data_IF_703635080666
#
_entry.id   IF_703635080666
#
_cell.length_a   1.000
_cell.length_b   1.000
_cell.length_c   1.000
_cell.angle_alpha   90.00
_cell.angle_beta   90.00
_cell.angle_gamma   90.00
#
_symmetry.space_group_name_H-M   'P 1'
#
loop_
_entity.id
_entity.type
_entity.pdbx_description
1 polymer ?
#
# COMPACT_ATOMS: atom_id res chain seq x y z
N UNK A 1 -20.07 -1.30 -22.29
CA UNK A 1 -19.49 -0.59 -21.19
C UNK A 1 -18.50 0.76 -21.71
N UNK A 2 -18.79 2.04 -21.40
CA UNK A 2 -18.95 3.41 -22.04
C UNK A 2 -17.58 3.84 -21.64
N UNK A 3 -16.91 4.12 -22.75
CA UNK A 3 -15.32 4.23 -22.18
C UNK A 3 -15.45 6.09 -21.77
N UNK A 4 -15.30 5.85 -20.08
CA UNK A 4 -15.40 7.17 -19.52
C UNK A 4 -13.75 8.20 -20.23
N UNK A 5 -14.27 9.05 -21.25
CA UNK A 5 -13.14 9.92 -21.75
C UNK A 5 -13.20 10.91 -19.97
N UNK A 6 -11.74 10.86 -19.83
CA UNK A 6 -11.89 12.11 -19.31
C UNK A 6 -11.45 13.52 -19.69
N UNK A 7 -12.07 14.24 -19.32
CA UNK A 7 -12.09 15.75 -19.17
C UNK A 7 -10.90 16.50 -18.65
N UNK A 8 -9.51 16.91 -19.28
CA UNK A 8 -8.64 17.32 -18.22
C UNK A 8 -8.01 16.25 -17.30
N UNK A 9 -7.35 17.05 -16.38
CA UNK A 9 -6.09 16.36 -15.31
C UNK A 9 -7.62 15.64 -14.55
N UNK A 10 -6.89 14.40 -13.72
CA UNK A 10 -7.47 13.60 -12.50
C UNK A 10 -6.86 13.85 -11.74
N UNK A 11 -7.75 14.01 -10.37
CA UNK A 11 -6.88 14.12 -8.86
C UNK A 11 -7.14 13.36 -7.86
N UNK A 12 -6.85 12.00 -7.66
CA UNK A 12 -7.02 11.16 -7.11
C UNK A 12 -6.46 11.32 -5.59
N UNK A 13 -7.51 11.93 -4.91
CA UNK A 13 -7.38 12.14 -3.43
C UNK A 13 -7.65 10.62 -2.11
N UNK A 14 -7.04 10.77 -1.20
CA UNK A 14 -7.46 10.03 -0.08
C UNK A 14 -6.23 9.41 0.69
N UNK A 15 -6.43 9.09 1.80
CA UNK A 15 -5.46 8.11 3.17
C UNK A 15 -4.53 7.62 2.45
N UNK A 16 -3.47 7.09 2.71
CA UNK A 16 -2.44 6.21 2.69
C UNK A 16 -3.04 4.57 2.82
N UNK A 17 -3.17 4.19 1.79
CA UNK A 17 -3.64 2.60 2.08
C UNK A 17 -5.20 2.33 1.15
N UNK A 18 -5.60 3.82 0.52
CA UNK A 18 -7.11 3.38 -0.21
C UNK A 18 -7.10 2.97 -1.25
N UNK A 19 -5.89 2.24 -1.79
CA UNK A 19 -6.19 1.60 -3.32
C UNK A 19 -5.65 3.02 -4.48
N UNK A 20 -5.50 4.24 -4.36
CA UNK A 20 -5.05 5.32 -5.21
C UNK A 20 -4.46 4.51 -6.61
N UNK A 21 -3.19 4.44 -5.72
CA UNK A 21 -2.01 3.58 -6.44
C UNK A 21 -2.36 2.85 -7.62
N UNK A 22 -3.15 1.71 -7.18
CA UNK A 22 -3.61 0.15 -7.62
C UNK A 22 -4.40 1.16 -8.95
N UNK A 23 -5.31 2.09 -8.39
CA UNK A 23 -6.84 2.18 -9.17
C UNK A 23 -5.84 2.78 -10.68
N UNK A 24 -5.15 3.99 -10.45
CA UNK A 24 -4.37 4.86 -11.45
C UNK A 24 -3.51 3.68 -12.16
N UNK A 25 -2.99 2.70 -12.08
CA UNK A 25 -2.61 1.48 -12.91
C UNK A 25 -3.91 0.93 -13.74
N UNK A 26 -4.81 0.32 -13.01
CA UNK A 26 -5.82 0.03 -13.40
C UNK A 26 -6.54 0.30 -14.64
N UNK A 27 -6.65 1.61 -14.33
CA UNK A 27 -7.45 2.80 -15.23
C UNK A 27 -6.43 2.75 -16.67
N UNK A 28 -4.83 3.24 -16.25
CA UNK A 28 -3.80 3.37 -17.07
C UNK A 28 -3.96 2.08 -17.98
N UNK A 29 -4.43 0.63 -17.61
CA UNK A 29 -4.33 -0.12 -18.42
C UNK A 29 -5.44 -0.33 -19.37
N UNK A 30 -6.78 -0.14 -18.47
CA UNK A 30 -7.80 0.33 -19.08
C UNK A 30 -8.16 1.05 -20.00
N UNK A 31 -7.70 1.94 -20.56
CA UNK A 31 -7.41 3.19 -21.25
C UNK A 31 -6.35 2.88 -21.99
N UNK A 32 -5.70 1.95 -22.70
CA UNK A 32 -4.34 1.16 -22.90
C UNK A 32 -3.30 1.92 -23.03
N UNK A 33 -3.04 3.04 -22.13
CA UNK A 33 -2.41 4.01 -22.06
C UNK A 33 -0.62 3.82 -21.33
N UNK A 34 0.46 3.63 -22.07
CA UNK A 34 1.75 3.73 -21.80
C UNK A 34 1.83 4.74 -19.94
N UNK A 35 2.64 3.80 -19.13
CA UNK A 35 2.25 4.55 -17.74
C UNK A 35 3.49 5.51 -17.38
N UNK A 36 3.61 6.51 -17.37
CA UNK A 36 4.85 7.45 -16.72
C UNK A 36 4.46 7.62 -15.70
N UNK A 37 5.38 7.48 -14.58
CA UNK A 37 5.45 7.93 -13.11
C UNK A 37 6.52 9.00 -12.67
N UNK A 38 5.97 9.76 -12.17
CA UNK A 38 7.09 10.77 -11.62
C UNK A 38 7.03 11.15 -9.88
N UNK A 39 7.86 10.81 -9.07
CA UNK A 39 7.50 11.04 -7.11
C UNK A 39 8.19 11.98 -6.92
N UNK A 40 6.60 12.87 -6.75
CA UNK A 40 7.20 14.08 -6.47
C UNK A 40 7.19 14.67 -5.03
N UNK A 41 7.30 13.33 -4.51
CA UNK A 41 7.79 13.64 -2.51
C UNK A 41 9.58 13.50 -2.76
N UNK A 42 10.32 12.88 -4.07
CA UNK A 42 11.48 13.36 -4.42
C UNK A 42 11.91 14.53 -4.57
N UNK A 43 11.33 15.06 -5.54
CA UNK A 43 11.41 15.97 -6.09
C UNK A 43 10.69 17.22 -6.22
N UNK A 44 10.35 17.95 -4.58
CA UNK A 44 9.25 18.58 -4.67
C UNK A 44 9.58 19.79 -5.54
N UNK A 45 10.94 20.48 -5.97
CA UNK A 45 10.82 22.00 -6.12
C UNK A 45 10.97 21.64 -8.37
N UNK A 46 10.82 20.04 -8.53
CA UNK A 46 10.60 19.71 -9.79
C UNK A 46 12.24 20.14 -10.17
N UNK A 47 12.92 20.39 -9.75
CA UNK A 47 14.39 20.68 -10.75
C UNK A 47 15.04 19.54 -11.49
N UNK A 48 14.86 18.43 -11.37
CA UNK A 48 15.17 17.57 -12.77
C UNK A 48 13.77 17.06 -12.95
N UNK A 49 12.67 17.10 -12.72
CA UNK A 49 11.51 16.66 -13.42
C UNK A 49 10.66 17.86 -14.45
N UNK A 50 11.36 18.97 -14.07
CA UNK A 50 10.64 20.23 -15.22
C UNK A 50 10.68 19.68 -16.57
N UNK A 51 11.55 19.36 -17.20
CA UNK A 51 12.01 19.36 -18.33
C UNK A 51 11.06 17.64 -18.91
N UNK A 52 11.52 16.71 -17.92
CA UNK A 52 11.05 15.36 -18.29
C UNK A 52 9.71 15.65 -18.30
N UNK A 53 8.34 16.52 -17.24
CA UNK A 53 7.79 16.38 -17.38
C UNK A 53 6.89 17.35 -18.84
N UNK A 54 7.50 18.00 -19.01
CA UNK A 54 7.05 19.27 -20.26
C UNK A 54 7.06 17.91 -21.62
N UNK A 55 8.46 17.40 -21.79
CA UNK A 55 8.43 16.54 -22.43
C UNK A 55 7.18 15.40 -22.79
N UNK A 56 7.18 14.77 -21.60
CA UNK A 56 6.08 13.80 -21.27
C UNK A 56 4.48 14.13 -21.91
N UNK A 57 4.39 15.10 -21.06
CA UNK A 57 3.13 15.59 -21.35
C UNK A 57 2.25 16.51 -22.66
N UNK A 58 3.38 16.59 -23.81
CA UNK A 58 3.57 16.45 -25.03
C UNK A 58 3.50 15.52 -25.87
N UNK A 59 3.64 14.45 -25.40
CA UNK A 59 4.04 12.97 -26.36
C UNK A 59 2.64 13.00 -27.24
N UNK A 60 3.52 12.28 -28.75
CA UNK A 60 2.27 11.91 -29.46
C UNK A 60 1.94 10.36 -29.33
N UNK A 61 2.02 9.74 -28.15
CA UNK A 61 1.66 8.46 -27.68
C UNK A 61 0.84 8.42 -26.83
N UNK A 62 0.05 7.73 -26.57
CA UNK A 62 -1.05 7.53 -25.33
C UNK A 62 -0.78 7.37 -24.29
N UNK A 63 -0.25 8.51 -23.30
CA UNK A 63 0.26 8.36 -22.42
C UNK A 63 -0.65 8.61 -20.79
N UNK A 64 -0.15 7.96 -20.04
CA UNK A 64 -1.08 8.20 -18.71
C UNK A 64 0.31 8.67 -17.34
N UNK A 65 0.35 10.44 -17.61
CA UNK A 65 1.37 10.70 -16.76
C UNK A 65 0.91 11.00 -15.32
N UNK A 66 1.43 10.09 -14.17
CA UNK A 66 0.84 9.67 -12.90
C UNK A 66 1.99 10.52 -12.09
N UNK A 67 1.66 11.47 -11.28
CA UNK A 67 2.41 12.89 -10.70
C UNK A 67 2.09 12.17 -9.07
N UNK A 68 2.51 11.63 -8.24
CA UNK A 68 2.43 10.91 -7.41
C UNK A 68 2.93 11.93 -6.04
N UNK A 69 2.34 12.06 -5.01
CA UNK A 69 2.82 13.23 -3.86
C UNK A 69 2.48 14.19 -4.18
N UNK A 70 2.09 14.63 -5.38
CA UNK A 70 1.93 16.42 -5.51
C UNK A 70 1.13 17.00 -4.66
N UNK A 71 0.80 17.03 -3.51
CA UNK A 71 0.82 17.87 -2.19
C UNK A 71 1.73 17.68 -1.69
N UNK A 72 2.69 17.15 -2.00
CA UNK A 72 3.95 17.59 -1.53
C UNK A 72 5.09 18.67 -2.08
N UNK A 73 4.98 19.08 -3.06
CA UNK A 73 5.26 20.09 -4.70
C UNK A 73 5.45 21.26 -3.98
N UNK A 74 6.62 22.32 -3.41
CA UNK A 74 6.83 23.71 -3.42
C UNK A 74 5.79 24.51 -4.58
N UNK A 75 5.22 25.67 -4.15
CA UNK A 75 4.10 26.88 -4.61
C UNK A 75 5.08 27.42 -5.84
N UNK A 76 6.03 27.14 -6.65
CA UNK A 76 6.89 27.25 -7.69
C UNK A 76 6.36 25.77 -8.51
N UNK A 77 6.79 25.02 -7.92
CA UNK A 77 6.61 23.29 -8.73
C UNK A 77 5.04 23.52 -8.88
N UNK A 78 4.21 23.94 -7.75
CA UNK A 78 2.68 23.92 -8.41
C UNK A 78 2.32 24.57 -9.55
N UNK A 79 2.99 26.13 -9.57
CA UNK A 79 2.64 27.31 -10.28
C UNK A 79 3.19 26.46 -11.93
N UNK A 80 4.69 25.87 -12.11
CA UNK A 80 4.81 24.74 -13.15
C UNK A 80 3.83 23.47 -13.79
N UNK A 81 3.72 23.21 -12.28
CA UNK A 81 2.75 21.87 -13.15
C UNK A 81 1.07 22.12 -13.46
N UNK A 82 0.67 23.15 -13.07
CA UNK A 82 -0.84 24.53 -13.60
C UNK A 82 -0.55 24.53 -14.85
N UNK A 83 0.87 25.19 -15.63
CA UNK A 83 1.02 25.13 -16.87
C UNK A 83 1.15 23.84 -18.04
N UNK A 84 1.51 22.93 -17.20
CA UNK A 84 1.70 21.63 -17.57
C UNK A 84 0.04 21.07 -17.88
N UNK A 85 -0.73 20.89 -16.92
CA UNK A 85 -2.25 20.44 -17.06
C UNK A 85 -2.77 21.63 -17.86
N UNK A 86 -2.47 22.28 -18.39
CA UNK A 86 -2.95 23.82 -19.35
C UNK A 86 -2.36 23.07 -21.06
N UNK A 87 -1.46 22.44 -20.98
CA UNK A 87 -0.73 21.82 -22.22
C UNK A 87 -0.41 20.67 -22.62
N UNK A 88 -1.22 19.72 -22.00
CA UNK A 88 -1.00 18.70 -22.00
C UNK A 88 -1.63 18.21 -23.45
N UNK A 89 -1.11 17.29 -24.56
CA UNK A 89 -1.63 16.76 -25.27
C UNK A 89 -3.03 15.46 -25.12
N UNK A 90 -3.77 16.46 -26.26
CA UNK A 90 -5.38 15.12 -25.69
C UNK A 90 -5.03 13.80 -26.12
N UNK A 91 -4.04 13.19 -26.33
CA UNK A 91 -3.46 11.70 -26.14
C UNK A 91 -2.54 11.52 -24.76
N UNK A 92 -2.70 12.34 -24.01
CA UNK A 92 -2.14 12.27 -22.20
C UNK A 92 -3.02 12.46 -21.27
N UNK A 93 -3.34 11.80 -20.26
CA UNK A 93 -3.84 11.95 -19.02
C UNK A 93 -2.62 12.14 -18.12
N UNK A 94 -3.36 13.16 -17.62
CA UNK A 94 -2.46 13.79 -16.34
C UNK A 94 -2.95 13.21 -15.26
N UNK A 95 -2.51 12.70 -14.27
CA UNK A 95 -3.42 12.30 -12.81
C UNK A 95 -2.59 12.52 -12.00
N UNK A 96 -2.63 13.24 -11.05
CA UNK A 96 -2.11 13.52 -9.42
C UNK A 96 -2.61 12.57 -8.42
N UNK A 97 -1.73 12.37 -7.81
CA UNK A 97 -1.85 11.44 -6.88
C UNK A 97 -1.36 11.97 -5.17
N UNK A 98 -2.81 12.88 -4.28
CA UNK A 98 -2.65 13.30 -2.79
C UNK A 98 -3.19 12.86 -1.89
N UNK A 99 -2.72 13.06 -0.78
CA UNK A 99 -3.07 12.66 0.48
C UNK A 99 -4.41 13.78 1.22
N UNK A 100 -3.75 14.96 0.64
CA UNK A 100 -4.42 16.55 1.45
C UNK A 100 -4.76 17.12 0.42
N UNK A 101 -5.32 17.15 -0.08
CA UNK A 101 -6.31 18.36 -1.31
C UNK A 101 -6.40 19.44 -1.19
N UNK A 102 -6.08 19.98 0.36
CA UNK A 102 -5.92 21.58 0.69
C UNK A 102 -4.59 22.03 0.53
N UNK A 103 -3.27 21.12 -0.01
CA UNK A 103 -2.25 21.82 -0.04
C UNK A 103 -1.71 21.80 -1.39
N UNK A 104 -2.39 21.98 -2.31
CA UNK A 104 -2.97 22.42 -3.56
C UNK A 104 -3.70 23.63 -4.00
N UNK A 105 -3.09 24.04 -4.69
CA UNK A 105 -3.55 25.48 -5.19
C UNK A 105 -4.70 25.58 -5.77
N UNK A 106 -5.17 26.64 -5.76
CA UNK A 106 -7.09 26.77 -6.44
C UNK A 106 -6.99 26.37 -7.66
N UNK A 107 -6.14 26.86 -8.63
CA UNK A 107 -5.78 26.97 -9.77
C UNK A 107 -5.69 25.34 -10.68
N UNK A 108 -4.99 24.65 -9.30
CA UNK A 108 -4.63 23.17 -10.04
C UNK A 108 -6.08 22.62 -10.00
N UNK A 109 -6.43 22.72 -8.59
CA UNK A 109 -7.81 22.13 -8.43
C UNK A 109 -9.23 22.27 -9.45
N UNK A 110 -9.66 23.70 -10.35
CA UNK A 110 -10.33 24.05 -11.24
C UNK A 110 -9.66 23.24 -12.14
N UNK A 111 -8.89 22.73 -12.66
CA UNK A 111 -8.56 21.80 -14.12
C UNK A 111 -8.37 20.18 -13.50
N UNK A 112 -8.64 19.97 -12.66
CA UNK A 112 -8.87 18.86 -12.51
C UNK A 112 -10.06 17.99 -12.01
N UNK A 113 -10.58 16.57 -12.44
CA UNK A 113 -11.63 16.10 -11.90
C UNK A 113 -10.94 15.46 -10.82
N UNK A 114 -12.10 15.73 -9.70
CA UNK A 114 -11.72 15.20 -8.36
C UNK A 114 -11.92 13.95 -8.28
N UNK A 115 -11.43 12.74 -7.99
CA UNK A 115 -11.98 11.63 -7.26
C UNK A 115 -11.38 11.63 -5.75
N UNK A 116 -12.20 11.03 -4.85
CA UNK A 116 -11.54 10.81 -3.80
C UNK A 116 -11.98 9.39 -3.25
N UNK A 117 -11.16 8.70 -2.59
CA UNK A 117 -10.97 6.92 -2.58
C UNK A 117 -11.04 7.05 -0.86
N UNK A 118 -12.23 6.64 -0.47
CA UNK A 118 -12.33 6.33 1.06
C UNK A 118 -11.91 5.21 1.39
N UNK A 119 -11.55 4.85 2.43
CA UNK A 119 -10.90 3.17 3.00
C UNK A 119 -11.97 2.85 3.27
N UNK A 120 -12.40 1.44 3.04
CA UNK A 120 -13.26 0.56 3.21
C UNK A 120 -13.23 0.66 5.35
N UNK A 121 -14.81 0.92 6.12
CA UNK A 121 -14.76 0.75 6.99
C UNK A 121 -13.88 -0.22 8.02
N UNK A 122 -14.11 -1.33 7.13
CA UNK A 122 -13.34 -2.75 7.77
C UNK A 122 -11.92 -2.34 7.79
N UNK A 123 -11.35 -1.57 6.83
CA UNK A 123 -10.06 -1.97 6.52
C UNK A 123 -9.53 -1.07 7.47
N UNK A 124 -10.06 0.30 7.55
CA UNK A 124 -9.90 1.64 9.21
C UNK A 124 -9.60 0.82 10.30
N UNK A 125 -10.89 0.51 10.70
CA UNK A 125 -11.57 -0.76 11.79
C UNK A 125 -10.10 -1.53 12.12
N UNK A 126 -9.71 -2.52 11.34
CA UNK A 126 -8.61 -3.51 11.12
C UNK A 126 -7.40 -2.45 11.36
N UNK A 127 -6.92 -1.52 10.82
CA UNK A 127 -5.93 -0.98 10.93
C UNK A 127 -5.61 0.20 12.11
N UNK A 128 -6.62 0.56 12.78
CA UNK A 128 -7.21 0.98 14.04
C UNK A 128 -6.55 0.51 15.48
N UNK A 129 -7.52 -0.80 15.07
CA UNK A 129 -7.13 -2.04 16.28
C UNK A 129 -5.56 -2.26 16.05
N UNK A 130 -5.13 -2.53 14.75
CA UNK A 130 -3.69 -2.71 15.24
C UNK A 130 -2.69 -1.88 15.65
N UNK A 131 -2.98 -0.61 15.33
CA UNK A 131 -2.37 0.37 16.13
C UNK A 131 -2.77 0.67 17.35
N UNK A 132 -3.99 0.64 17.85
CA UNK A 132 -4.15 0.49 19.30
C UNK A 132 -3.33 -0.82 19.71
N UNK A 133 -3.48 -1.89 19.60
CA UNK A 133 -2.86 -3.02 20.33
C UNK A 133 -1.48 -2.18 20.05
N UNK A 134 -0.33 -2.29 19.25
CA UNK A 134 0.56 -1.75 19.42
C UNK A 134 1.03 -0.99 20.53
N UNK A 135 0.02 0.32 20.34
CA UNK A 135 0.16 1.72 21.49
C UNK A 135 -0.21 1.01 22.63
N UNK A 136 -0.66 -0.67 22.96
CA UNK A 136 -1.02 -1.02 24.21
C UNK A 136 -2.46 -0.53 25.11
N UNK A 137 -3.20 0.36 23.90
CA UNK A 137 -4.37 0.81 24.07
C UNK A 137 -5.65 -0.14 24.22
N UNK A 138 -5.84 -1.17 23.52
CA UNK A 138 -6.36 -2.25 23.58
C UNK A 138 -5.50 -3.59 24.24
N UNK A 139 -6.32 -4.38 25.36
CA UNK A 139 -5.82 -5.75 25.99
C UNK A 139 -5.77 -6.56 24.21
N UNK A 140 -4.52 -7.34 24.15
CA UNK A 140 -4.24 -8.20 23.23
C UNK A 140 -5.49 -9.34 23.56
N UNK A 141 -5.84 -9.29 21.90
CA UNK A 141 -6.97 -10.25 22.08
C UNK A 141 -6.25 -11.72 22.15
N UNK A 142 -7.23 -12.70 22.53
CA UNK A 142 -6.40 -14.01 22.90
C UNK A 142 -6.34 -14.88 21.93
N UNK A 143 -5.06 -14.38 21.02
CA UNK A 143 -5.50 -15.45 19.83
C UNK A 143 -4.64 -16.43 19.94
N UNK A 144 -5.79 -17.54 19.20
CA UNK A 144 -4.68 -18.79 19.58
C UNK A 144 -3.91 -19.29 18.35
N UNK A 145 -2.60 -20.07 18.51
CA UNK A 145 -1.82 -20.09 17.45
C UNK A 145 -2.62 -21.38 16.70
N UNK A 146 -3.28 -20.51 15.02
CA UNK A 146 -3.83 -21.26 14.21
C UNK A 146 -3.09 -22.99 13.69
N UNK A 147 -3.66 -23.68 13.40
CA UNK A 147 -3.60 -24.71 12.69
C UNK A 147 -2.98 -24.48 11.08
N UNK A 148 -1.72 -25.03 10.14
CA UNK A 148 -1.06 -24.92 9.20
C UNK A 148 -1.85 -24.22 7.98
N UNK A 149 -2.82 -25.02 8.09
CA UNK A 149 -4.28 -24.63 6.98
C UNK A 149 -5.05 -23.67 7.12
N UNK A 150 -4.99 -22.55 8.37
CA UNK A 150 -5.90 -21.36 8.73
C UNK A 150 -5.37 -20.42 8.55
N UNK A 151 -3.64 -20.91 8.38
CA UNK A 151 -2.47 -19.63 8.29
C UNK A 151 -3.00 -18.47 7.12
N UNK A 152 -3.76 -19.14 5.71
CA UNK A 152 -3.80 -18.30 4.50
C UNK A 152 -5.17 -17.43 5.04
N UNK A 153 -6.16 -17.74 5.74
CA UNK A 153 -7.12 -16.95 6.08
C UNK A 153 -7.42 -16.59 7.59
N UNK A 154 -5.97 -16.26 8.34
CA UNK A 154 -5.67 -15.91 8.96
C UNK A 154 -5.21 -14.27 8.18
N UNK A 155 -4.05 -14.55 7.72
CA UNK A 155 -3.71 -13.76 6.61
C UNK A 155 -4.62 -12.72 5.83
N UNK A 156 -5.97 -12.96 5.22
CA UNK A 156 -7.07 -12.98 4.26
C UNK A 156 -7.76 -11.94 5.55
N UNK A 157 -8.16 -12.72 6.69
CA UNK A 157 -8.55 -11.45 7.91
C UNK A 157 -7.62 -10.69 7.88
N UNK A 158 -6.77 -10.29 8.15
CA UNK A 158 -5.64 -8.98 8.18
C UNK A 158 -5.46 -9.22 9.55
N UNK A 159 -4.97 -10.12 10.39
CA UNK A 159 -4.54 -11.02 11.57
C UNK A 159 -2.98 -10.25 11.65
N UNK A 160 -2.69 -9.55 12.70
CA UNK A 160 -1.40 -9.40 12.80
C UNK A 160 -0.32 -10.24 12.97
N UNK A 161 0.72 -10.91 11.94
CA UNK A 161 1.69 -12.02 12.80
C UNK A 161 2.37 -11.66 13.79
N UNK A 162 2.82 -10.35 14.43
CA UNK A 162 3.10 -10.42 15.35
C UNK A 162 2.78 -11.00 16.91
N UNK A 163 1.54 -10.64 16.68
CA UNK A 163 0.11 -11.50 17.76
C UNK A 163 0.48 -13.05 17.74
N UNK A 164 0.22 -13.48 16.63
CA UNK A 164 0.41 -14.80 16.37
C UNK A 164 2.07 -15.35 17.05
N UNK A 165 2.96 -14.63 16.46
CA UNK A 165 4.12 -14.96 17.45
C UNK A 165 4.46 -14.73 19.21
N UNK A 166 3.55 -13.35 19.19
CA UNK A 166 3.57 -13.41 21.22
C UNK A 166 2.89 -14.66 21.32
N UNK A 167 2.11 -15.21 21.09
CA UNK A 167 1.29 -16.53 21.42
C UNK A 167 2.35 -17.78 21.23
N UNK A 168 2.95 -17.67 20.17
CA UNK A 168 3.98 -18.99 20.09
C UNK A 168 5.05 -18.51 20.94
N UNK A 169 5.60 -17.45 21.58
CA UNK A 169 6.53 -17.37 22.31
C UNK A 169 6.12 -17.65 23.69
N UNK A 170 4.52 -17.15 24.11
CA UNK A 170 4.11 -17.07 25.31
C UNK A 170 4.14 -19.06 25.75
N UNK A 171 3.53 -19.63 24.52
CA UNK A 171 3.47 -21.38 24.82
C UNK A 171 4.12 -21.89 24.88
N UNK A 172 5.52 -22.03 24.04
CA UNK A 172 6.46 -23.02 23.82
C UNK A 172 8.03 -22.03 24.42
N UNK A 173 7.99 -20.89 24.66
CA UNK A 173 8.83 -19.91 25.41
C UNK A 173 9.99 -19.59 24.71
N UNK A 174 10.83 -18.86 25.15
CA UNK A 174 11.82 -18.09 24.47
C UNK A 174 12.77 -18.79 23.95
N UNK A 175 13.27 -20.11 25.12
CA UNK A 175 14.44 -20.66 24.78
C UNK A 175 14.00 -21.93 23.71
N UNK A 176 12.69 -22.46 23.54
CA UNK A 176 12.98 -23.34 22.20
C UNK A 176 13.62 -22.15 21.27
N UNK A 177 14.02 -23.64 20.41
CA UNK A 177 15.11 -23.28 19.51
C UNK A 177 14.41 -23.11 18.00
N UNK A 178 13.50 -23.28 17.72
CA UNK A 178 12.53 -23.28 16.59
C UNK A 178 12.07 -21.47 16.77
N UNK A 179 11.57 -21.42 18.12
CA UNK A 179 11.15 -20.15 18.39
C UNK A 179 11.87 -19.35 18.32
N UNK A 180 13.08 -19.39 18.78
CA UNK A 180 14.69 -18.44 18.73
C UNK A 180 14.77 -17.91 16.88
N UNK A 181 14.90 -19.51 16.20
CA UNK A 181 15.06 -19.69 14.98
C UNK A 181 14.16 -18.16 14.13
N UNK A 182 12.40 -17.99 14.69
CA UNK A 182 11.82 -17.65 13.67
C UNK A 182 12.02 -16.25 13.60
N UNK A 183 11.71 -15.79 15.50
CA UNK A 183 12.64 -14.42 15.49
C UNK A 183 13.60 -14.02 15.12
N UNK A 184 14.90 -14.73 15.00
CA UNK A 184 16.15 -14.41 14.24
C UNK A 184 15.86 -14.12 12.57
N UNK A 185 14.95 -15.29 12.11
CA UNK A 185 14.21 -14.82 10.73
C UNK A 185 13.58 -13.80 10.54
N UNK A 186 13.16 -13.22 11.37
CA UNK A 186 12.07 -12.32 11.54
C UNK A 186 13.11 -11.01 11.43
N UNK A 187 13.74 -10.87 12.55
CA UNK A 187 14.73 -9.56 12.50
C UNK A 187 15.19 -10.20 11.16
N UNK A 188 15.39 -10.48 10.74
CA UNK A 188 16.68 -10.36 9.40
C UNK A 188 15.69 -9.94 8.13
N UNK A 189 14.51 -10.07 8.33
CA UNK A 189 13.27 -9.26 7.16
C UNK A 189 13.30 -10.60 6.48
N UNK A 190 12.97 -11.76 7.11
CA UNK A 190 12.02 -12.46 6.62
C UNK A 190 10.49 -12.22 6.93
N UNK A 191 9.45 -12.86 5.82
CA UNK A 191 7.94 -12.44 6.31
C UNK A 191 7.59 -12.95 7.63
N UNK A 192 7.03 -12.79 8.37
CA UNK A 192 6.40 -13.40 9.70
C UNK A 192 5.47 -14.23 9.54
N UNK A 193 4.62 -14.10 8.58
CA UNK A 193 3.85 -15.39 8.02
C UNK A 193 4.57 -16.54 7.72
N UNK A 194 5.97 -16.40 6.66
CA UNK A 194 6.51 -17.95 6.34
C UNK A 194 6.79 -18.17 7.85
N UNK A 195 7.44 -17.77 8.37
CA UNK A 195 7.80 -18.14 9.83
C UNK A 195 7.41 -18.60 10.70
N UNK A 196 6.15 -18.27 10.76
CA UNK A 196 4.97 -18.99 11.35
C UNK A 196 4.35 -20.47 10.86
N UNK A 197 4.16 -20.45 9.27
CA UNK A 197 3.74 -21.23 8.29
C UNK A 197 4.87 -22.67 9.18
N UNK A 198 6.61 -22.28 8.59
CA UNK A 198 7.18 -23.12 9.05
C UNK A 198 7.24 -23.78 10.69
N UNK A 199 7.23 -22.88 11.93
CA UNK A 199 7.38 -23.28 13.14
C UNK A 199 5.72 -24.10 13.58
N UNK A 200 4.67 -24.11 12.77
CA UNK A 200 3.63 -24.60 12.89
C UNK A 200 3.57 -26.31 12.36
N UNK A 201 4.46 -26.00 11.30
CA UNK A 201 4.60 -26.85 10.51
C UNK A 201 5.76 -28.32 11.25
N UNK A 202 6.66 -27.69 11.56
CA UNK A 202 7.85 -28.08 12.54
C UNK A 202 6.53 -29.03 13.65
N UNK A 203 6.56 -28.33 14.45
CA UNK A 203 5.51 -28.80 15.59
C UNK A 203 4.47 -29.59 15.53
N UNK A 204 3.77 -30.05 14.58
CA UNK A 204 3.03 -30.45 14.00
C UNK A 204 3.34 -31.54 13.50
N UNK A 205 4.54 -31.83 12.99
CA UNK A 205 5.63 -33.07 12.71
C UNK A 205 5.83 -34.05 14.12
N UNK A 206 6.67 -33.03 15.11
CA UNK A 206 6.90 -33.27 15.95
C UNK A 206 5.98 -33.78 17.25
N UNK A 207 4.58 -33.50 16.97
CA UNK A 207 3.57 -33.79 17.93
C UNK A 207 3.23 -35.61 17.37
N UNK A 208 3.29 -36.05 15.74
CA UNK A 208 2.98 -36.97 15.67
C UNK A 208 3.95 -38.50 15.52
N UNK A 209 5.06 -37.90 16.66
CA UNK A 209 6.10 -38.81 16.98
C UNK A 209 5.87 -39.86 18.05
N UNK A 210 5.13 -39.16 18.99
CA UNK A 210 4.57 -40.27 20.45
C UNK A 210 3.59 -41.12 20.87
N UNK A 211 3.29 -41.89 19.34
CA UNK A 211 2.78 -43.19 19.46
C UNK A 211 3.72 -44.08 19.41
N UNK A 212 3.95 -44.52 20.49
CA UNK A 212 4.96 -45.64 20.71
C UNK A 212 3.65 -46.48 20.52
N UNK A 213 3.36 -47.84 20.44
CA UNK A 213 2.63 -48.68 20.44
C UNK A 213 3.00 -50.06 21.47
N UNK A 214 2.20 -49.97 22.32
CA UNK A 214 2.21 -50.48 24.19
C UNK A 214 2.02 -52.18 23.36
N UNK A 215 2.94 -52.84 22.82
CA UNK A 215 2.53 -54.74 22.64
C UNK A 215 2.02 -54.89 24.22
#
# INVERSE_FOLDING_TARGET
MSKQTWKGALLISGEPGTGKSRWIREEAAATRSTLFRWNARVDRSLREGREVLHQQVRSKEKLFVWIEGADDLTQEAQAFLRRILETAATNVTCCLEVREIWKLSPPILSRCTIITMRADTSYRTSRNISIARHLGLVAPAVFSIPAWNEIPECRKRGEDPYDILKEIVNKYGIEDVHVQECIRACGAGSSPWIQISKFVLIKSASGKSSITPTI
#
